data_IF_189001721981
#
_entry.id   IF_189001721981
#
_cell.length_a   1.000
_cell.length_b   1.000
_cell.length_c   1.000
_cell.angle_alpha   90.00
_cell.angle_beta   90.00
_cell.angle_gamma   90.00
#
_symmetry.space_group_name_H-M   'P 1'
#
loop_
_entity.id
_entity.type
_entity.pdbx_description
1 polymer ?
#
# COMPACT_ATOMS: atom_id res chain seq x y z
N UNK A 1 -10.68 12.53 -17.93
CA UNK A 1 -9.85 11.79 -19.01
C UNK A 1 -9.75 10.14 -18.56
N UNK A 2 -10.29 9.22 -19.25
CA UNK A 2 -9.82 7.71 -18.92
C UNK A 2 -8.46 7.60 -18.56
N UNK A 3 -8.22 6.99 -17.13
CA UNK A 3 -6.97 6.95 -17.61
C UNK A 3 -6.57 5.27 -17.32
N UNK A 4 -7.95 3.94 -17.18
CA UNK A 4 -7.40 2.92 -16.77
C UNK A 4 -8.02 2.48 -17.94
N UNK A 5 -7.53 1.65 -18.92
CA UNK A 5 -7.92 0.74 -20.23
C UNK A 5 -8.32 -0.52 -20.19
N UNK A 6 -9.28 -1.24 -19.88
CA UNK A 6 -9.63 -3.05 -19.48
C UNK A 6 -8.54 -3.68 -18.78
N UNK A 7 -8.02 -2.46 -17.61
CA UNK A 7 -7.56 -3.19 -16.60
C UNK A 7 -8.36 -4.60 -15.70
N UNK A 8 -7.22 -5.94 -15.55
CA UNK A 8 -7.55 -7.27 -15.00
C UNK A 8 -6.29 -7.46 -14.30
N UNK A 9 -6.88 -7.97 -12.71
CA UNK A 9 -5.93 -8.03 -12.14
C UNK A 9 -6.34 -8.88 -10.55
N UNK A 10 -5.53 -9.96 -10.22
CA UNK A 10 -6.24 -10.29 -8.97
C UNK A 10 -5.40 -10.56 -7.65
N UNK A 11 -5.55 -10.98 -6.18
CA UNK A 11 -4.56 -10.32 -5.59
C UNK A 11 -5.13 -11.70 -4.29
N UNK A 12 -4.46 -12.78 -4.43
CA UNK A 12 -4.68 -13.94 -3.25
C UNK A 12 -4.55 -13.24 -1.88
N UNK A 13 -5.38 -14.30 -0.84
CA UNK A 13 -5.25 -13.98 0.48
C UNK A 13 -3.53 -14.24 0.79
N UNK A 14 -3.14 -13.25 1.67
CA UNK A 14 -1.59 -13.34 2.40
C UNK A 14 -0.81 -13.32 1.18
N UNK A 15 -0.25 -12.86 -0.09
CA UNK A 15 0.21 -12.62 -1.11
C UNK A 15 0.78 -10.80 -1.28
N UNK A 16 1.66 -10.69 -1.72
CA UNK A 16 1.79 -9.47 -1.77
C UNK A 16 2.46 -9.51 -3.84
N UNK A 17 1.40 -8.39 -4.63
CA UNK A 17 1.50 -8.10 -5.78
C UNK A 17 2.06 -7.13 -5.46
N UNK A 18 2.72 -6.71 -7.00
CA UNK A 18 3.49 -5.45 -7.08
C UNK A 18 2.83 -5.24 -8.39
N UNK A 19 2.19 -3.66 -8.48
CA UNK A 19 1.90 -3.04 -9.62
C UNK A 19 3.10 -2.49 -10.25
N UNK A 20 3.91 -2.39 -11.06
CA UNK A 20 4.82 -1.33 -11.59
C UNK A 20 4.32 -0.50 -12.93
N UNK A 21 5.08 0.16 -12.81
CA UNK A 21 4.49 1.26 -14.04
C UNK A 21 5.63 2.37 -13.73
N UNK A 22 5.84 3.25 -14.62
CA UNK A 22 6.40 4.73 -14.65
C UNK A 22 5.18 5.34 -14.08
N UNK A 23 5.78 6.73 -13.93
CA UNK A 23 4.46 8.25 -13.18
C UNK A 23 3.20 8.31 -14.83
N UNK A 24 2.40 8.05 -14.34
CA UNK A 24 1.11 8.42 -15.11
C UNK A 24 0.81 7.02 -15.52
N UNK A 25 0.92 6.11 -15.53
CA UNK A 25 0.38 5.35 -16.03
C UNK A 25 -0.27 4.29 -15.52
N UNK A 26 -1.69 4.85 -14.16
CA UNK A 26 -2.88 4.58 -13.79
C UNK A 26 -2.72 3.71 -12.19
N UNK A 27 -1.23 3.66 -11.71
CA UNK A 27 -1.69 2.71 -10.71
C UNK A 27 -2.22 3.49 -9.56
N UNK A 28 -1.83 4.62 -9.24
CA UNK A 28 -2.73 4.88 -7.78
C UNK A 28 -4.03 5.42 -8.48
N UNK A 29 -4.45 5.61 -9.48
CA UNK A 29 -5.95 5.81 -9.92
C UNK A 29 -6.31 4.12 -9.92
N UNK A 30 -6.02 3.36 -9.93
CA UNK A 30 -6.13 1.61 -9.63
C UNK A 30 -5.95 1.83 -8.35
N UNK A 31 -5.63 1.69 -7.38
CA UNK A 31 -5.54 1.73 -5.75
C UNK A 31 -6.61 3.00 -5.52
N UNK A 32 -6.77 3.97 -6.01
CA UNK A 32 -7.98 4.73 -5.56
C UNK A 32 -9.10 4.44 -6.20
N UNK A 33 -9.11 3.64 -7.09
CA UNK A 33 -10.50 3.21 -7.70
C UNK A 33 -10.86 1.84 -6.38
N UNK A 34 -9.77 1.37 -5.78
CA UNK A 34 -10.63 -0.10 -4.96
C UNK A 34 -10.62 0.76 -3.69
N UNK A 35 -10.40 1.97 -3.08
CA UNK A 35 -10.73 2.77 -2.27
C UNK A 35 -11.65 2.98 -1.90
N UNK A 36 -12.60 3.58 -3.43
CA UNK A 36 -14.16 3.99 -3.75
C UNK A 36 -13.43 5.90 -3.60
N UNK A 37 -12.28 6.25 -3.95
CA UNK A 37 -11.55 7.37 -4.36
C UNK A 37 -12.03 7.83 -5.39
N UNK A 38 -11.93 6.96 -6.48
CA UNK A 38 -12.54 6.98 -7.84
C UNK A 38 -13.23 5.77 -8.16
N UNK A 39 -14.74 6.29 -9.40
CA UNK A 39 -15.45 5.11 -9.56
C UNK A 39 -14.91 5.00 -11.14
N UNK A 40 -14.67 3.39 -11.33
CA UNK A 40 -14.87 3.28 -12.49
C UNK A 40 -15.96 3.30 -13.65
N UNK A 41 -15.73 3.60 -14.87
CA UNK A 41 -16.70 3.88 -15.82
C UNK A 41 -17.55 2.20 -15.94
N UNK A 42 -17.02 1.49 -15.90
CA UNK A 42 -17.56 0.35 -16.27
C UNK A 42 -16.64 -1.26 -15.46
N UNK A 43 -16.81 -2.48 -15.24
CA UNK A 43 -16.01 -3.61 -14.67
C UNK A 43 -16.38 -3.91 -13.05
N UNK A 44 -16.36 -4.80 -12.73
CA UNK A 44 -15.85 -5.10 -10.81
C UNK A 44 -14.93 -4.85 -10.43
N UNK A 45 -14.74 -4.59 -9.66
CA UNK A 45 -13.79 -4.76 -8.16
C UNK A 45 -14.25 -5.72 -6.71
N UNK A 46 -13.84 -6.89 -6.85
CA UNK A 46 -14.72 -7.85 -5.81
C UNK A 46 -13.77 -8.03 -5.01
N UNK A 47 -14.23 -8.30 -3.73
CA UNK A 47 -12.97 -8.43 -2.39
C UNK A 47 -14.28 -10.25 -2.19
N UNK A 48 -13.22 -11.35 -1.83
CA UNK A 48 -13.64 -12.54 -1.57
C UNK A 48 -13.49 -12.18 0.55
N UNK A 49 -13.86 -12.61 1.04
CA UNK A 49 -13.81 -13.29 2.73
C UNK A 49 -14.27 -14.04 2.84
N UNK A 50 -13.92 -15.19 3.26
CA UNK A 50 -14.92 -16.59 3.59
C UNK A 50 -15.79 -17.27 3.00
N UNK A 51 -14.99 -17.41 1.83
CA UNK A 51 -16.37 -17.51 0.24
C UNK A 51 -17.54 -16.61 0.05
N UNK A 52 -17.45 -15.52 0.86
CA UNK A 52 -18.38 -14.39 0.69
C UNK A 52 -17.96 -13.28 -0.23
N UNK A 53 -18.54 -13.10 -1.35
CA UNK A 53 -18.32 -12.22 -2.60
C UNK A 53 -18.76 -10.81 -2.37
N UNK A 54 -17.74 -9.84 -2.20
CA UNK A 54 -18.74 -8.65 -2.14
C UNK A 54 -17.94 -7.53 -3.36
N UNK A 55 -18.65 -7.09 -4.19
CA UNK A 55 -18.72 -5.71 -5.11
C UNK A 55 -18.53 -4.80 -4.20
N UNK A 56 -17.12 -4.20 -4.14
CA UNK A 56 -16.79 -2.54 -3.72
C UNK A 56 -17.21 -1.93 -4.40
N UNK A 57 -17.84 -1.78 -5.84
CA UNK A 57 -18.23 -0.39 -6.26
C UNK A 57 -19.41 0.00 -6.23
N UNK A 58 -19.76 1.21 -5.66
CA UNK A 58 -20.90 2.13 -5.16
C UNK A 58 -20.58 1.53 -3.65
N UNK A 59 -19.33 1.22 -2.84
CA UNK A 59 -19.52 1.62 -1.73
C UNK A 59 -18.52 2.59 -1.33
N UNK A 60 -18.99 3.51 -0.35
CA UNK A 60 -18.06 4.31 0.36
C UNK A 60 -16.71 4.16 0.63
N UNK A 61 -15.69 5.17 1.00
CA UNK A 61 -14.33 4.70 1.08
C UNK A 61 -14.82 4.40 3.16
N UNK A 62 -15.39 4.67 4.05
CA UNK A 62 -15.86 4.51 4.99
C UNK A 62 -15.78 2.67 5.05
N UNK A 63 -17.01 2.67 4.16
CA UNK A 63 -17.63 1.70 4.00
C UNK A 63 -16.26 -0.04 3.86
N UNK A 64 -15.56 0.53 2.90
CA UNK A 64 -14.06 -0.47 2.25
C UNK A 64 -12.79 -0.21 3.20
N UNK A 65 -12.78 0.56 4.15
CA UNK A 65 -12.20 0.85 5.38
C UNK A 65 -12.83 -0.32 6.50
N UNK A 66 -14.09 -0.22 6.82
CA UNK A 66 -14.44 -1.33 7.62
C UNK A 66 -14.52 -2.94 7.15
N UNK A 67 -14.69 -3.20 6.02
CA UNK A 67 -14.30 -4.29 5.21
C UNK A 67 -12.92 -4.81 6.09
N UNK A 68 -12.10 -3.92 6.15
CA UNK A 68 -10.89 -4.25 6.38
C UNK A 68 -9.34 -3.86 5.33
N UNK A 69 -9.63 -2.60 4.72
CA UNK A 69 -9.26 -2.48 3.24
C UNK A 69 -8.20 -1.53 4.05
N UNK A 70 -7.13 -1.00 4.00
CA UNK A 70 -6.40 0.36 4.64
C UNK A 70 -5.44 0.37 3.63
N UNK A 71 -5.38 1.82 3.29
CA UNK A 71 -4.17 2.55 2.40
C UNK A 71 -2.94 3.03 2.77
N UNK A 72 -2.01 3.32 2.44
CA UNK A 72 -0.74 4.08 2.98
C UNK A 72 -0.77 4.36 1.29
N UNK A 73 -0.98 6.24 1.51
CA UNK A 73 -1.20 7.13 0.54
C UNK A 73 -0.13 7.22 -0.09
N UNK A 74 0.14 7.73 -1.36
CA UNK A 74 1.67 8.49 -2.29
C UNK A 74 1.85 9.79 -1.23
N UNK A 75 2.73 10.04 -0.45
CA UNK A 75 3.17 11.55 -0.09
C UNK A 75 2.78 11.66 1.07
N UNK A 76 2.45 10.82 1.95
CA UNK A 76 2.36 10.23 3.19
C UNK A 76 1.26 10.93 3.88
N UNK A 77 0.79 11.73 3.50
CA UNK A 77 -0.27 12.41 4.01
C UNK A 77 -0.50 12.87 5.16
N UNK A 78 0.41 13.10 5.70
CA UNK A 78 0.78 13.50 7.61
C UNK A 78 -0.25 14.72 7.98
N UNK A 79 -1.06 14.78 8.93
CA UNK A 79 -1.79 16.35 9.74
C UNK A 79 -0.09 16.29 10.31
N UNK A 80 0.37 17.33 9.87
CA UNK A 80 1.80 17.91 10.08
C UNK A 80 1.58 18.50 11.77
N UNK A 81 0.79 19.11 12.09
CA UNK A 81 0.85 20.20 13.33
C UNK A 81 0.24 19.01 14.36
N UNK A 82 -0.13 17.87 14.61
CA UNK A 82 -0.21 16.62 15.21
C UNK A 82 0.74 15.88 15.34
N UNK A 83 0.86 15.61 16.88
CA UNK A 83 2.16 14.26 16.98
C UNK A 83 2.30 13.02 16.27
N UNK A 84 3.01 12.46 16.29
CA UNK A 84 3.19 11.31 16.30
C UNK A 84 2.05 10.16 16.71
N UNK A 85 1.39 10.18 17.85
CA UNK A 85 0.78 8.98 18.79
C UNK A 85 -0.51 9.75 18.08
N UNK A 86 -1.40 11.34 17.94
CA UNK A 86 -2.17 11.60 17.42
C UNK A 86 -2.39 11.42 16.08
N UNK A 87 -1.14 11.44 15.14
CA UNK A 87 -1.53 10.48 13.84
C UNK A 87 -1.75 9.37 13.67
N UNK A 88 -1.16 8.75 14.43
CA UNK A 88 -1.02 7.30 14.66
C UNK A 88 -2.68 6.53 15.21
N UNK A 89 -3.56 7.54 16.33
CA UNK A 89 -5.04 7.37 16.66
C UNK A 89 -5.62 7.61 15.63
N UNK A 90 -5.47 8.66 15.26
CA UNK A 90 -6.83 8.88 14.01
C UNK A 90 -6.69 8.02 12.83
N UNK A 91 -5.29 7.03 12.87
CA UNK A 91 -5.74 5.60 11.71
C UNK A 91 -6.70 4.58 12.22
N UNK A 92 -7.19 4.28 13.74
CA UNK A 92 -8.01 3.66 14.22
C UNK A 92 -9.18 3.85 14.33
N UNK A 93 -9.66 4.20 12.78
CA UNK A 93 -10.92 4.80 12.18
C UNK A 93 -12.05 3.63 12.32
N UNK A 94 -11.80 1.97 12.04
CA UNK A 94 -12.96 0.98 12.27
C UNK A 94 -13.50 0.72 13.72
N UNK A 95 -14.29 0.52 13.86
CA UNK A 95 -15.14 0.06 15.40
C UNK A 95 -14.33 -0.79 15.81
N UNK A 96 -13.95 -1.98 15.54
CA UNK A 96 -13.39 -2.98 16.02
C UNK A 96 -11.83 -2.45 15.89
N UNK A 97 -10.79 -1.83 15.58
CA UNK A 97 -9.74 -1.03 15.86
C UNK A 97 -9.96 -0.21 16.96
N UNK A 98 -11.29 0.88 16.83
CA UNK A 98 -11.06 1.54 18.08
C UNK A 98 -11.10 0.99 19.63
N UNK A 99 -11.46 -0.12 19.39
CA UNK A 99 -11.49 -1.18 20.91
C UNK A 99 -10.10 -1.95 21.31
N UNK A 100 -9.21 -1.47 20.42
CA UNK A 100 -7.63 -2.05 20.47
C UNK A 100 -6.93 -0.92 20.32
N UNK A 101 -6.92 0.14 20.09
CA UNK A 101 -6.21 1.37 20.13
C UNK A 101 -4.82 1.09 21.05
N UNK A 102 -4.80 0.60 22.29
CA UNK A 102 -3.38 0.52 22.63
C UNK A 102 -2.91 -0.49 21.98
N UNK A 103 -2.99 -1.44 21.91
CA UNK A 103 -2.51 -2.65 21.75
C UNK A 103 -2.20 -2.14 20.18
N UNK A 104 -2.65 -1.84 19.30
CA UNK A 104 -2.28 -1.32 18.13
C UNK A 104 -1.28 -0.35 17.98
N UNK A 105 -1.32 0.84 19.07
CA UNK A 105 -0.65 0.91 18.88
C UNK A 105 1.02 0.90 19.44
N UNK A 106 0.41 -0.22 20.50
CA UNK A 106 2.47 -0.84 21.25
C UNK A 106 2.63 -1.61 19.85
N UNK A 107 2.05 -2.26 18.97
CA UNK A 107 2.10 -3.07 17.75
C UNK A 107 3.14 -2.35 17.25
N UNK A 108 2.74 -0.93 16.56
CA UNK A 108 3.18 -0.21 15.63
C UNK A 108 4.32 0.61 16.09
N UNK A 109 5.07 0.86 17.84
CA UNK A 109 5.66 1.25 18.10
C UNK A 109 7.21 -0.28 18.41
N UNK A 110 6.37 -1.14 18.55
CA UNK A 110 7.23 -2.28 18.41
C UNK A 110 7.97 -2.49 17.68
N UNK A 111 6.98 -2.52 16.05
CA UNK A 111 7.42 -2.35 14.74
C UNK A 111 8.76 -1.24 13.83
N UNK A 112 7.89 0.22 14.69
CA UNK A 112 8.99 1.50 14.21
C UNK A 112 9.38 1.96 15.50
N UNK A 113 10.52 1.44 16.43
CA UNK A 113 10.73 2.61 17.93
C UNK A 113 11.38 3.65 17.14
N UNK A 114 11.58 3.74 16.29
CA UNK A 114 12.06 5.36 16.58
C UNK A 114 10.82 6.51 16.29
N UNK A 115 9.54 5.71 15.92
CA UNK A 115 8.54 6.60 16.64
C UNK A 115 7.69 6.46 17.90
N UNK A 116 8.19 5.66 18.87
CA UNK A 116 7.88 5.84 20.16
C UNK A 116 9.11 6.34 20.73
N UNK A 117 10.41 6.76 20.72
CA UNK A 117 10.70 7.58 20.81
C UNK A 117 10.53 9.07 20.46
N UNK A 118 9.96 9.45 19.76
CA UNK A 118 9.03 10.49 18.92
C UNK A 118 7.40 10.60 19.13
N UNK A 119 6.97 9.86 19.67
CA UNK A 119 5.53 9.90 19.69
C UNK A 119 5.00 11.12 20.30
N UNK A 120 5.62 12.02 20.92
CA UNK A 120 4.92 13.38 21.59
C UNK A 120 5.66 14.73 20.38
N UNK A 121 6.52 14.40 19.29
CA UNK A 121 7.17 14.99 18.36
C UNK A 121 5.97 15.11 17.34
N UNK A 122 6.03 16.23 16.95
CA UNK A 122 5.15 17.19 15.64
C UNK A 122 5.32 16.25 14.48
N UNK A 123 4.67 15.27 13.43
CA UNK A 123 5.12 14.91 12.80
C UNK A 123 5.75 15.66 11.42
N UNK A 124 5.25 16.86 11.38
CA UNK A 124 5.91 17.82 10.47
C UNK A 124 7.27 17.64 10.46
N UNK A 125 7.77 18.17 11.93
CA UNK A 125 9.60 17.94 11.92
C UNK A 125 9.73 16.93 12.37
N UNK A 126 9.33 15.70 11.88
CA UNK A 126 10.24 14.36 11.18
C UNK A 126 10.84 14.39 10.04
N UNK A 127 12.07 13.50 9.87
CA UNK A 127 12.38 13.42 8.61
C UNK A 127 11.62 12.43 7.72
N UNK A 128 12.00 12.49 6.16
CA UNK A 128 11.21 12.16 5.51
C UNK A 128 10.87 10.26 5.58
N UNK A 129 11.99 9.84 6.12
CA UNK A 129 12.01 8.35 6.27
C UNK A 129 10.88 8.36 6.92
N UNK A 130 10.70 9.04 8.94
CA UNK A 130 10.29 8.83 9.57
C UNK A 130 8.84 8.92 9.35
N UNK A 131 8.39 10.29 8.64
CA UNK A 131 7.30 10.72 8.28
C UNK A 131 6.48 9.83 7.47
N UNK A 132 7.57 8.67 6.46
CA UNK A 132 7.03 7.28 5.63
C UNK A 132 6.40 6.52 7.05
N UNK A 133 7.47 6.37 8.12
CA UNK A 133 7.07 5.41 8.77
C UNK A 133 5.43 5.48 9.35
N UNK A 134 5.49 7.24 9.59
CA UNK A 134 4.06 7.26 10.33
C UNK A 134 2.94 6.82 9.68
N UNK A 135 2.88 7.37 8.11
CA UNK A 135 2.28 7.17 7.05
C UNK A 135 1.79 5.23 7.37
N UNK A 136 2.43 4.48 7.05
CA UNK A 136 2.17 3.06 7.34
C UNK A 136 1.85 2.47 8.67
N UNK A 137 2.27 3.63 9.55
CA UNK A 137 1.85 3.13 11.54
C UNK A 137 0.25 3.57 11.37
N UNK A 138 -0.15 4.35 10.74
CA UNK A 138 -1.54 4.86 10.74
C UNK A 138 -2.47 4.16 10.31
N UNK A 139 -2.11 3.76 9.02
CA UNK A 139 -2.40 2.72 7.73
C UNK A 139 -2.65 1.44 8.92
N UNK A 140 -2.07 0.95 9.57
CA UNK A 140 -1.70 -0.49 10.70
C UNK A 140 -2.53 0.02 11.09
N UNK A 141 -3.22 1.01 12.23
CA UNK A 141 -3.64 1.03 13.15
C UNK A 141 -5.11 0.88 13.19
N UNK A 142 -6.01 0.80 11.88
CA UNK A 142 -7.15 0.38 11.40
C UNK A 142 -7.31 -0.95 11.87
N UNK A 143 -6.13 -1.67 11.72
CA UNK A 143 -6.30 -3.43 11.66
C UNK A 143 -6.55 -3.88 10.67
N UNK A 144 -5.91 -4.17 9.81
CA UNK A 144 -6.33 -4.01 8.56
C UNK A 144 -6.35 -5.81 8.08
N UNK A 145 -6.81 -6.42 7.07
CA UNK A 145 -6.25 -7.42 6.40
C UNK A 145 -5.74 -7.24 5.05
N UNK A 146 -5.89 -6.11 4.34
CA UNK A 146 -5.76 -5.67 3.02
C UNK A 146 -5.09 -4.58 3.21
N UNK A 147 -3.34 -4.47 2.58
CA UNK A 147 -3.28 -2.88 2.46
C UNK A 147 -2.35 -2.82 1.23
N UNK A 148 -3.07 -1.67 0.46
CA UNK A 148 -2.63 -0.91 -0.21
C UNK A 148 -1.40 -0.33 -0.07
N UNK A 149 -0.85 0.14 -0.87
CA UNK A 149 0.65 1.10 -0.81
C UNK A 149 0.45 1.45 -2.07
N UNK A 150 0.82 2.97 -2.10
CA UNK A 150 1.05 3.91 -3.20
C UNK A 150 2.45 4.55 -2.78
N UNK A 151 3.21 4.01 -3.84
CA UNK A 151 4.53 4.31 -3.69
C UNK A 151 5.38 4.72 -2.86
N UNK A 152 5.72 3.91 -1.31
CA UNK A 152 6.53 4.19 -0.42
C UNK A 152 7.75 4.77 -0.34
N UNK A 153 8.41 4.22 -1.89
CA UNK A 153 9.78 4.98 -2.10
C UNK A 153 10.18 5.91 -2.78
N UNK A 154 8.69 6.67 -2.87
CA UNK A 154 8.85 8.44 -3.61
C UNK A 154 9.60 9.10 -2.54
N UNK A 155 10.47 10.03 -2.72
CA UNK A 155 11.25 11.60 -1.76
C UNK A 155 11.70 10.62 -0.90
N UNK A 156 12.50 9.63 -1.00
CA UNK A 156 13.10 8.86 0.25
C UNK A 156 14.79 8.63 -0.34
N UNK A 157 15.82 8.51 0.38
CA UNK A 157 16.93 7.95 0.09
C UNK A 157 17.19 6.55 -0.40
N UNK A 158 17.83 5.82 -1.06
CA UNK A 158 17.83 4.63 -1.31
C UNK A 158 17.57 3.14 0.05
N UNK A 159 18.40 3.59 0.97
CA UNK A 159 18.53 3.61 2.33
C UNK A 159 17.57 3.22 3.06
N UNK A 160 16.67 4.35 3.13
CA UNK A 160 15.38 3.94 3.82
C UNK A 160 14.35 3.57 2.62
N UNK A 161 14.43 3.38 1.58
CA UNK A 161 13.52 2.66 1.06
C UNK A 161 13.48 1.25 1.20
N UNK A 162 14.70 1.03 0.88
CA UNK A 162 15.18 -0.59 1.22
C UNK A 162 14.54 -0.75 2.57
N UNK A 163 14.81 -0.21 3.96
CA UNK A 163 14.01 -0.25 5.06
C UNK A 163 12.83 -0.22 5.39
N UNK A 164 12.08 0.59 4.18
CA UNK A 164 10.68 0.60 4.44
C UNK A 164 10.03 -0.56 3.69
N UNK A 165 10.70 -1.42 2.46
CA UNK A 165 10.12 -2.39 1.77
C UNK A 165 10.61 -3.78 2.61
N UNK A 166 11.48 -3.36 3.62
CA UNK A 166 11.69 -4.55 4.46
C UNK A 166 10.84 -4.67 5.49
N UNK A 167 10.46 -3.69 6.20
CA UNK A 167 9.26 -3.18 7.46
C UNK A 167 8.32 -4.02 6.93
N UNK A 168 7.57 -3.09 4.99
CA UNK A 168 6.20 -3.90 4.99
C UNK A 168 6.29 -5.43 4.87
N UNK A 169 7.18 -5.86 4.52
CA UNK A 169 7.47 -7.30 4.48
C UNK A 169 7.49 -8.22 5.86
N UNK A 170 7.96 -7.93 6.48
CA UNK A 170 7.80 -8.13 7.95
C UNK A 170 6.55 -8.16 8.76
N UNK A 171 5.80 -6.69 8.43
CA UNK A 171 4.57 -6.60 8.75
C UNK A 171 3.28 -7.37 7.90
N UNK A 172 3.85 -7.60 6.52
CA UNK A 172 2.52 -8.91 5.93
C UNK A 172 3.00 -10.27 6.76
N UNK A 173 4.03 -10.79 7.29
CA UNK A 173 4.55 -11.88 7.65
C UNK A 173 3.82 -11.83 9.00
N UNK A 174 4.23 -10.93 10.02
CA UNK A 174 3.78 -10.75 11.41
C UNK A 174 1.74 -10.74 11.46
N UNK A 175 1.09 -10.03 10.69
CA UNK A 175 -0.27 -10.11 10.35
C UNK A 175 -0.59 -10.72 9.91
N UNK A 176 -0.28 -11.17 8.73
CA UNK A 176 -0.97 -12.59 7.97
C UNK A 176 -2.19 -11.47 6.46
N UNK A 177 -0.74 -10.42 6.18
CA UNK A 177 -1.67 -9.30 5.02
C UNK A 177 -1.59 -9.66 4.10
N UNK A 178 -2.86 -9.60 3.32
CA UNK A 178 -2.39 -9.15 1.74
C UNK A 178 -2.17 -7.84 1.36
N UNK A 179 -0.94 -7.94 0.21
CA UNK A 179 -0.58 -6.65 0.13
C UNK A 179 -0.63 -6.24 -1.42
N UNK A 180 -1.37 -5.47 -1.90
CA UNK A 180 -0.91 -4.65 -3.59
C UNK A 180 -0.43 -3.24 -3.23
N UNK A 181 1.09 -3.39 -3.76
CA UNK A 181 1.68 -2.74 -3.29
C UNK A 181 2.06 -1.58 -5.58
N UNK A 182 1.77 -0.54 -5.48
CA UNK A 182 2.13 0.08 -6.81
C UNK A 182 3.70 0.59 -6.25
N UNK A 183 4.31 0.38 -7.24
CA UNK A 183 5.52 1.00 -7.35
C UNK A 183 6.46 1.19 -8.92
N UNK A 184 6.86 2.26 -8.60
CA UNK A 184 7.98 2.58 -9.78
C UNK A 184 9.09 2.28 -10.23
N UNK A 185 9.85 1.59 -8.83
CA UNK A 185 11.20 1.39 -8.08
C UNK A 185 11.11 -0.28 -8.50
N UNK A 186 11.72 -1.17 -9.15
CA UNK A 186 11.18 -2.58 -9.75
C UNK A 186 12.03 -3.03 -9.43
N UNK A 187 13.54 -2.52 -8.90
CA UNK A 187 14.61 -3.27 -8.05
C UNK A 187 14.54 -3.51 -6.42
N UNK A 188 13.54 -2.61 -6.33
CA UNK A 188 13.02 -2.35 -4.64
C UNK A 188 11.80 -3.31 -4.62
N UNK A 189 10.27 -3.03 -5.48
CA UNK A 189 9.62 -3.94 -5.24
C UNK A 189 9.74 -5.59 -5.30
N UNK A 190 10.56 -5.80 -6.55
CA UNK A 190 10.90 -7.26 -6.65
C UNK A 190 11.46 -8.26 -5.68
N UNK A 191 11.63 -7.35 -4.22
CA UNK A 191 12.61 -8.02 -3.17
C UNK A 191 10.97 -8.19 -2.22
N UNK A 192 10.25 -8.10 -2.84
CA UNK A 192 8.58 -8.32 -1.83
C UNK A 192 8.02 -9.16 -2.47
N UNK A 193 7.80 -8.94 -3.44
CA UNK A 193 6.86 -9.28 -4.44
C UNK A 193 6.93 -10.96 -4.35
N UNK A 194 5.49 -11.59 -4.48
CA UNK A 194 5.09 -13.19 -4.48
C UNK A 194 5.32 -12.94 -5.93
N UNK A 195 4.23 -12.23 -6.78
CA UNK A 195 3.72 -11.65 -8.49
C UNK A 195 3.50 -10.42 -8.83
N UNK A 196 3.59 -10.04 -9.95
CA UNK A 196 3.33 -8.78 -10.13
C UNK A 196 2.81 -8.60 -11.77
N UNK A 197 2.34 -7.49 -11.47
CA UNK A 197 1.61 -6.73 -12.99
C UNK A 197 2.14 -5.66 -13.51
N UNK A 198 2.71 -5.00 -14.86
CA UNK A 198 3.28 -4.31 -15.49
C UNK A 198 2.08 -3.33 -16.32
N UNK A 199 2.30 -2.04 -15.73
CA UNK A 199 1.33 -1.38 -16.10
C UNK A 199 1.34 -0.34 -17.25
N UNK A 200 1.02 -0.03 -18.11
CA UNK A 200 1.77 0.69 -19.48
C UNK A 200 0.32 1.49 -19.86
N UNK A 201 0.65 2.81 -20.26
CA UNK A 201 -1.08 3.62 -20.84
C UNK A 201 -1.78 2.92 -19.89
N UNK A 202 -2.13 2.74 -18.72
CA UNK A 202 -3.57 2.47 -18.35
C UNK A 202 -3.90 0.67 -18.40
N UNK A 203 -2.92 0.03 -19.40
CA UNK A 203 -3.18 -1.20 -19.45
C UNK A 203 -2.62 -1.88 -18.61
N UNK A 204 -2.63 -3.42 -18.72
CA UNK A 204 -1.70 -4.67 -18.21
C UNK A 204 -0.71 -5.13 -19.16
N UNK A 205 0.50 -4.80 -19.49
CA UNK A 205 1.12 -5.25 -20.37
C UNK A 205 1.73 -6.52 -19.95
N UNK A 206 1.92 -6.93 -19.11
CA UNK A 206 2.61 -8.13 -18.40
C UNK A 206 2.25 -8.63 -17.10
N UNK A 207 1.74 -9.70 -17.08
CA UNK A 207 1.63 -10.50 -15.77
C UNK A 207 2.68 -11.35 -15.32
N UNK A 208 3.48 -11.22 -14.05
CA UNK A 208 4.39 -12.28 -13.70
C UNK A 208 3.84 -12.99 -12.51
N UNK A 209 4.01 -14.29 -12.68
CA UNK A 209 3.13 -14.99 -12.02
C UNK A 209 4.29 -15.67 -10.68
N UNK A 210 5.46 -15.04 -10.63
CA UNK A 210 6.44 -15.36 -9.61
C UNK A 210 7.27 -13.61 -9.92
N UNK A 211 8.09 -13.69 -8.59
CA UNK A 211 8.97 -12.75 -9.09
C UNK A 211 10.66 -12.58 -9.77
N UNK A 212 10.47 -13.96 -10.13
CA UNK A 212 11.71 -15.00 -10.84
C UNK A 212 11.12 -14.70 -12.36
N UNK A 213 9.85 -14.34 -13.16
CA UNK A 213 9.30 -13.75 -13.89
C UNK A 213 9.52 -12.64 -14.35
N UNK A 214 9.42 -12.20 -13.53
CA UNK A 214 9.54 -10.47 -13.70
C UNK A 214 10.63 -9.90 -13.48
N UNK A 215 12.24 -10.47 -13.08
CA UNK A 215 13.13 -10.29 -13.21
C UNK A 215 13.93 -10.60 -14.29
N UNK A 216 12.88 -11.97 -15.17
CA UNK A 216 13.41 -12.43 -16.44
C UNK A 216 12.89 -11.48 -18.01
N UNK A 217 12.04 -11.18 -17.24
CA UNK A 217 11.20 -10.27 -18.66
C UNK A 217 12.24 -9.02 -19.22
N UNK A 218 12.20 -9.58 -20.64
CA UNK A 218 13.21 -8.92 -21.43
C UNK A 218 12.45 -7.52 -21.29
N UNK A 219 10.93 -7.14 -21.64
CA UNK A 219 10.55 -5.67 -21.32
C UNK A 219 10.57 -4.81 -19.89
N UNK A 220 10.70 -5.88 -19.30
CA UNK A 220 11.17 -4.80 -17.42
C UNK A 220 12.49 -4.62 -17.92
N UNK A 221 13.51 -5.16 -18.29
CA UNK A 221 14.67 -5.00 -18.12
C UNK A 221 14.99 -3.48 -19.18
N UNK A 222 14.27 -3.88 -20.23
CA UNK A 222 14.59 -2.70 -21.09
C UNK A 222 13.97 -1.08 -20.64
N UNK A 223 12.91 -1.04 -20.02
CA UNK A 223 11.93 0.19 -19.60
C UNK A 223 12.81 0.39 -17.96
N UNK A 224 13.16 -0.69 -16.94
CA UNK A 224 13.68 -0.41 -16.14
C UNK A 224 15.24 -0.09 -15.49
N UNK A 225 15.97 -1.23 -16.20
CA UNK A 225 17.08 -1.34 -15.72
C UNK A 225 18.02 -0.89 -17.19
N UNK A 226 17.48 -0.42 -18.26
CA UNK A 226 18.36 0.20 -19.46
C UNK A 226 19.17 -0.76 -19.99
N UNK A 227 18.55 -2.14 -20.51
CA UNK A 227 19.55 -3.05 -20.58
C UNK A 227 19.06 -3.58 -22.11
#
# INVERSE_FOLDING_TARGET
VQVLHNVSLDVNPGETVVLLGTNGNGKSTLLKSVMGLLHPSNGAIRLEVDGQQTDLIGKSTEEIVEIGIAMVPEGRRLFSLLTVEENLTLGAYREAARKKIIDNLDFCFSIFPRLKERRKQQAGSLSGGEQQMVAVARSLMCDPNILLVDEPSVGLAPILVSQMIAKIKELKELKNLTVLMAEQNFNQAIKIADRGYVIVHGQIEFEGKTAAELENNEMIKQFYLGA
#
